data_IF_640773946926
#
_entry.id   IF_640773946926
#
_cell.length_a   1.000
_cell.length_b   1.000
_cell.length_c   1.000
_cell.angle_alpha   90.00
_cell.angle_beta   90.00
_cell.angle_gamma   90.00
#
_symmetry.space_group_name_H-M   'P 1'
#
loop_
_entity.id
_entity.type
_entity.pdbx_description
1 polymer ?
#
# COMPACT_ATOMS: atom_id res chain seq x y z
N UNK A 1 13.21 -21.31 24.66
CA UNK A 1 11.69 -22.42 23.80
C UNK A 1 12.43 -22.59 22.23
N UNK A 2 12.48 -23.50 21.63
CA UNK A 2 12.22 -24.39 20.33
C UNK A 2 11.41 -23.56 19.43
N UNK A 3 11.74 -22.42 18.70
CA UNK A 3 10.80 -22.20 17.72
C UNK A 3 10.46 -23.99 17.02
N UNK A 4 9.14 -23.67 17.22
CA UNK A 4 8.27 -25.28 16.04
C UNK A 4 8.17 -24.44 14.80
N UNK A 5 8.52 -23.72 14.70
CA UNK A 5 8.85 -23.38 13.39
C UNK A 5 9.81 -22.74 12.48
N UNK A 6 9.76 -22.59 11.12
CA UNK A 6 11.49 -22.26 10.16
C UNK A 6 10.87 -21.31 9.61
N UNK A 7 11.49 -20.45 8.99
CA UNK A 7 11.65 -19.10 8.40
C UNK A 7 12.48 -19.35 6.99
N UNK A 8 11.68 -19.14 5.88
CA UNK A 8 12.10 -19.30 4.62
C UNK A 8 11.68 -18.45 3.48
N UNK A 9 12.19 -18.18 2.49
CA UNK A 9 11.79 -17.37 1.14
C UNK A 9 10.59 -17.92 0.88
N UNK A 10 9.29 -17.34 0.39
CA UNK A 10 8.58 -17.78 -0.70
C UNK A 10 9.08 -18.39 -1.68
N UNK A 11 8.15 -19.03 -2.51
CA UNK A 11 8.44 -19.70 -3.99
C UNK A 11 7.22 -19.96 -4.32
N UNK A 12 7.46 -20.00 -5.88
CA UNK A 12 6.26 -20.47 -6.88
C UNK A 12 5.13 -21.52 -6.57
N UNK A 13 5.71 -22.53 -5.89
CA UNK A 13 4.84 -23.81 -5.53
C UNK A 13 3.97 -23.08 -3.93
N UNK A 14 4.47 -21.71 -3.63
CA UNK A 14 4.13 -21.89 -1.90
C UNK A 14 2.28 -20.83 -2.90
N UNK A 15 2.19 -20.09 -3.95
CA UNK A 15 1.44 -19.20 -4.25
C UNK A 15 0.29 -19.49 -3.92
N UNK A 16 -0.38 -20.56 -4.28
CA UNK A 16 -1.90 -20.95 -3.85
C UNK A 16 -1.65 -20.84 -2.46
N UNK A 17 -0.93 -21.74 -1.29
CA UNK A 17 -0.97 -21.17 -0.29
C UNK A 17 -1.17 -20.06 0.68
N UNK A 18 -0.34 -19.31 -0.32
CA UNK A 18 -0.05 -17.65 0.37
C UNK A 18 -1.32 -17.20 -0.09
N UNK A 19 -1.69 -17.23 -1.53
CA UNK A 19 -3.04 -16.70 -1.23
C UNK A 19 -3.93 -16.95 -0.27
N UNK A 20 -4.86 -18.40 -0.03
CA UNK A 20 -5.49 -18.81 0.95
C UNK A 20 -4.73 -18.12 2.08
N UNK A 21 -3.98 -18.16 2.89
CA UNK A 21 -3.14 -17.10 3.83
C UNK A 21 -3.54 -15.59 3.67
N UNK A 22 -3.71 -14.85 2.62
CA UNK A 22 -3.86 -13.61 2.96
C UNK A 22 -5.43 -13.51 2.71
N UNK A 23 -6.52 -14.32 2.16
CA UNK A 23 -7.86 -14.29 1.94
C UNK A 23 -8.40 -14.86 3.00
N UNK A 24 -8.18 -16.15 4.17
CA UNK A 24 -8.39 -16.34 5.43
C UNK A 24 -7.97 -15.15 6.76
N UNK A 25 -6.88 -14.60 6.51
CA UNK A 25 -6.32 -14.15 7.54
C UNK A 25 -6.86 -12.41 7.58
N UNK A 26 -7.13 -12.16 6.40
CA UNK A 26 -7.96 -10.88 6.44
C UNK A 26 -9.33 -10.61 6.54
N UNK A 27 -10.03 -11.62 6.14
CA UNK A 27 -11.52 -11.85 5.90
C UNK A 27 -11.75 -12.58 7.50
N UNK A 28 -11.17 -12.99 8.08
CA UNK A 28 -11.46 -13.65 9.88
C UNK A 28 -11.45 -12.29 10.80
N UNK A 29 -10.31 -11.76 9.93
CA UNK A 29 -9.67 -10.28 11.26
C UNK A 29 -10.61 -9.46 11.09
N UNK A 30 -11.31 -9.04 9.65
CA UNK A 30 -12.63 -8.23 9.71
C UNK A 30 -14.28 -8.57 10.19
N UNK A 31 -14.29 -9.90 10.21
CA UNK A 31 -15.29 -10.22 10.34
C UNK A 31 -15.52 -10.40 11.80
N UNK A 32 -14.19 -10.45 12.61
CA UNK A 32 -14.43 -10.78 14.31
C UNK A 32 -13.80 -9.11 14.54
N UNK A 33 -13.96 -7.86 14.01
CA UNK A 33 -13.83 -6.95 14.43
C UNK A 33 -14.91 -5.72 14.05
N UNK A 34 -16.16 -6.36 13.09
CA UNK A 34 -17.09 -5.46 13.53
C UNK A 34 -17.61 -5.10 11.97
N UNK A 35 -16.75 -5.28 11.01
CA UNK A 35 -16.95 -5.65 9.68
C UNK A 35 -18.61 -6.12 9.01
N UNK A 36 -18.58 -7.66 9.80
CA UNK A 36 -19.84 -8.41 9.31
C UNK A 36 -19.61 -8.73 7.51
N UNK A 37 -18.51 -8.84 7.40
CA UNK A 37 -18.58 -8.97 5.87
C UNK A 37 -17.12 -9.17 5.13
N UNK A 38 -16.73 -10.05 4.51
CA UNK A 38 -15.72 -9.91 4.19
C UNK A 38 -14.56 -8.68 3.30
N UNK A 39 -13.45 -8.66 3.54
CA UNK A 39 -12.64 -7.91 3.25
C UNK A 39 -12.22 -7.76 1.84
N UNK A 40 -11.71 -9.04 1.21
CA UNK A 40 -11.99 -9.69 -0.07
C UNK A 40 -13.13 -10.20 -0.46
N UNK A 41 -14.07 -9.62 -0.95
CA UNK A 41 -15.48 -9.61 -1.68
C UNK A 41 -15.05 -10.60 -3.09
N UNK A 42 -13.75 -11.41 -3.31
CA UNK A 42 -13.33 -11.94 -4.22
C UNK A 42 -13.10 -13.53 -4.06
N UNK A 43 -12.65 -14.68 -5.20
CA UNK A 43 -12.00 -15.63 -4.73
C UNK A 43 -10.68 -15.59 -3.98
N UNK A 44 -10.39 -16.61 -3.25
CA UNK A 44 -8.98 -16.85 -2.84
C UNK A 44 -7.95 -16.65 -3.65
N UNK A 45 -8.28 -17.26 -4.88
CA UNK A 45 -6.90 -17.22 -5.95
C UNK A 45 -6.93 -15.64 -6.25
N UNK A 46 -7.80 -14.86 -6.51
CA UNK A 46 -7.66 -13.61 -6.96
C UNK A 46 -6.58 -12.41 -6.01
N UNK A 47 -6.14 -13.17 -4.91
CA UNK A 47 -5.27 -12.74 -3.75
C UNK A 47 -3.85 -12.77 -4.22
N UNK A 48 -3.52 -13.91 -5.62
CA UNK A 48 -2.17 -13.81 -5.69
C UNK A 48 -1.55 -12.97 -6.21
N UNK A 49 -2.47 -12.24 -6.46
CA UNK A 49 -1.72 -10.84 -7.48
C UNK A 49 -0.87 -9.81 -6.33
N UNK A 50 -1.28 -10.02 -5.13
CA UNK A 50 -0.18 -9.55 -4.13
C UNK A 50 1.07 -10.32 -4.41
N UNK A 51 1.38 -12.22 -4.15
CA UNK A 51 2.13 -12.06 -4.74
C UNK A 51 2.85 -12.11 -5.72
N UNK A 52 2.26 -12.02 -6.63
CA UNK A 52 2.52 -11.68 -8.40
C UNK A 52 3.52 -10.60 -8.35
N UNK A 53 2.64 -8.96 -8.05
CA UNK A 53 3.29 -8.25 -8.47
C UNK A 53 4.32 -7.86 -7.00
N UNK A 54 4.53 -8.11 -6.01
CA UNK A 54 5.63 -8.11 -5.23
C UNK A 54 6.90 -8.98 -5.28
N UNK A 55 6.52 -9.84 -6.29
CA UNK A 55 7.60 -10.45 -6.27
C UNK A 55 8.17 -10.43 -7.79
N UNK A 56 7.12 -10.09 -8.80
CA UNK A 56 7.73 -9.30 -9.70
C UNK A 56 8.85 -7.95 -9.14
N UNK A 57 8.18 -6.82 -8.57
CA UNK A 57 8.93 -5.66 -8.11
C UNK A 57 10.55 -6.00 -7.54
N UNK A 58 10.78 -7.32 -6.61
CA UNK A 58 11.89 -7.69 -5.55
C UNK A 58 11.39 -8.80 -5.36
N UNK A 59 11.80 -9.35 -6.38
CA UNK A 59 12.27 -11.50 -6.89
C UNK A 59 13.03 -11.53 -5.54
N UNK A 60 12.59 -12.63 -4.47
CA UNK A 60 13.24 -12.95 -3.93
C UNK A 60 12.93 -12.37 -2.33
N UNK A 61 12.71 -11.20 -2.16
CA UNK A 61 12.12 -10.05 -0.98
C UNK A 61 10.86 -10.57 -0.53
N UNK A 62 10.56 -11.82 0.36
CA UNK A 62 9.75 -12.51 0.63
C UNK A 62 10.22 -13.66 1.89
N UNK A 63 9.30 -13.55 3.14
CA UNK A 63 9.71 -14.12 4.11
C UNK A 63 8.22 -15.18 5.12
N UNK A 64 8.87 -16.45 4.92
CA UNK A 64 7.61 -17.44 5.39
C UNK A 64 7.57 -17.96 6.52
N UNK A 65 6.83 -18.46 7.52
CA UNK A 65 7.43 -19.43 8.90
C UNK A 65 5.82 -20.51 8.19
N UNK A 66 6.68 -21.27 8.54
CA UNK A 66 6.28 -22.99 8.59
C UNK A 66 6.28 -23.96 9.12
N UNK A 67 5.24 -24.14 10.06
CA UNK A 67 5.14 -25.13 10.97
C UNK A 67 6.18 -26.21 10.75
N UNK A 68 7.23 -26.72 11.90
CA UNK A 68 7.99 -27.41 11.94
C UNK A 68 7.37 -29.39 11.64
N UNK A 69 6.06 -29.65 11.80
CA UNK A 69 5.31 -30.59 12.01
C UNK A 69 4.11 -31.56 10.65
N UNK A 70 4.17 -29.99 10.46
CA UNK A 70 2.87 -29.85 9.80
C UNK A 70 3.44 -29.57 8.13
N UNK A 71 4.36 -28.48 8.37
CA UNK A 71 4.88 -28.43 6.93
C UNK A 71 4.13 -27.10 6.05
N UNK A 72 2.93 -26.66 7.24
CA UNK A 72 1.69 -25.69 6.83
C UNK A 72 2.33 -24.43 6.84
N UNK A 73 2.06 -23.42 6.13
CA UNK A 73 2.42 -22.09 6.23
C UNK A 73 1.55 -21.11 7.77
N UNK A 74 2.20 -20.71 8.32
CA UNK A 74 1.63 -20.56 9.62
C UNK A 74 1.25 -18.58 9.04
N UNK A 75 2.40 -18.11 8.56
CA UNK A 75 2.37 -16.34 7.98
C UNK A 75 3.36 -15.87 7.07
N UNK A 76 3.81 -15.23 6.75
CA UNK A 76 4.60 -14.63 5.60
C UNK A 76 4.41 -12.94 5.69
N UNK A 77 5.23 -12.51 5.04
CA UNK A 77 5.24 -11.42 5.09
C UNK A 77 6.43 -10.83 3.67
N UNK A 78 6.25 -10.17 2.91
CA UNK A 78 7.20 -9.25 2.15
C UNK A 78 7.33 -8.09 2.20
N UNK A 79 8.72 -7.23 1.86
CA UNK A 79 9.61 -6.69 2.05
C UNK A 79 10.47 -5.98 0.77
N UNK A 80 10.67 -4.53 0.42
CA UNK A 80 10.77 -3.69 -0.45
C UNK A 80 11.74 -2.89 -0.20
N UNK A 81 13.34 -3.54 -0.73
CA UNK A 81 14.10 -2.25 0.02
C UNK A 81 14.38 -1.75 -1.54
N UNK A 82 14.55 -0.83 -1.55
CA UNK A 82 14.89 0.56 -2.22
C UNK A 82 16.10 1.09 -1.82
N UNK A 83 16.34 3.24 -2.52
CA UNK A 83 17.49 3.13 -2.50
C UNK A 83 18.05 4.10 -0.56
N UNK A 84 16.73 4.11 -0.52
CA UNK A 84 16.84 5.16 0.94
C UNK A 84 16.25 4.20 2.43
N UNK A 85 15.57 3.56 1.74
CA UNK A 85 14.43 2.51 2.83
C UNK A 85 13.69 1.14 2.46
N UNK A 86 13.50 0.35 3.62
CA UNK A 86 12.66 -0.96 3.66
C UNK A 86 11.46 -0.71 3.63
N UNK A 87 10.27 -0.60 2.79
CA UNK A 87 8.89 -0.75 2.75
C UNK A 87 8.48 -2.08 3.51
N UNK A 88 8.28 -2.88 4.09
CA UNK A 88 7.17 -3.63 4.85
C UNK A 88 5.68 -3.87 4.27
N UNK A 89 5.95 -4.65 3.19
CA UNK A 89 4.74 -5.11 2.48
C UNK A 89 3.73 -5.78 3.28
N UNK A 90 2.64 -6.46 2.45
CA UNK A 90 1.75 -7.00 2.95
C UNK A 90 2.02 -8.48 3.96
N UNK A 91 2.17 -7.96 5.37
CA UNK A 91 2.07 -9.19 6.36
C UNK A 91 1.20 -10.05 6.56
N UNK A 92 0.55 -11.16 6.94
CA UNK A 92 -0.01 -12.13 7.52
C UNK A 92 0.14 -13.43 8.30
N UNK A 93 -0.38 -13.25 9.34
CA UNK A 93 -0.58 -14.74 10.28
C UNK A 93 -1.57 -15.17 10.19
N UNK A 94 -1.91 -16.63 9.95
CA UNK A 94 -2.75 -17.22 9.93
C UNK A 94 -3.63 -17.45 11.04
N UNK A 95 -4.57 -17.11 11.17
CA UNK A 95 -5.55 -17.27 12.91
C UNK A 95 -5.58 -18.29 13.77
N UNK A 96 -5.35 -20.02 13.13
CA UNK A 96 -4.79 -20.74 14.17
C UNK A 96 -3.66 -20.72 14.97
N UNK A 97 -2.42 -19.95 14.47
CA UNK A 97 -1.22 -19.75 14.21
C UNK A 97 -0.61 -18.35 15.39
N UNK A 98 -2.03 -17.06 15.71
CA UNK A 98 -2.02 -16.12 16.18
C UNK A 98 -1.47 -16.45 17.68
N UNK A 99 -0.17 -15.07 18.28
CA UNK A 99 0.03 -14.94 19.94
C UNK A 99 0.72 -16.39 19.89
N UNK A 100 1.45 -17.50 19.06
CA UNK A 100 3.06 -18.53 18.89
C UNK A 100 3.82 -17.35 18.60
N UNK A 101 4.14 -16.01 18.20
CA UNK A 101 5.26 -15.49 18.08
C UNK A 101 5.86 -15.57 16.73
N UNK A 102 4.87 -16.09 15.57
CA UNK A 102 5.36 -15.94 13.78
C UNK A 102 5.46 -14.11 13.71
N UNK A 103 4.57 -13.47 13.87
CA UNK A 103 4.28 -11.98 13.54
C UNK A 103 5.49 -11.20 13.97
N UNK A 104 6.32 -11.77 15.11
CA UNK A 104 7.76 -10.81 15.83
C UNK A 104 8.52 -11.23 15.25
N UNK A 105 8.63 -12.84 14.40
CA UNK A 105 9.59 -13.45 13.98
C UNK A 105 10.19 -12.57 12.68
N UNK A 106 8.58 -12.34 11.66
CA UNK A 106 9.06 -12.36 10.46
C UNK A 106 9.38 -10.95 10.47
N UNK A 107 8.81 -9.95 10.90
CA UNK A 107 9.26 -8.26 11.83
C UNK A 107 10.52 -8.16 12.01
N UNK A 108 11.06 -9.42 13.23
CA UNK A 108 12.96 -8.99 13.41
C UNK A 108 13.60 -9.27 11.90
N UNK A 109 13.15 -10.10 11.48
CA UNK A 109 13.88 -11.15 10.41
C UNK A 109 14.01 -9.14 9.21
N UNK A 110 12.91 -8.60 9.19
CA UNK A 110 13.07 -7.85 7.93
C UNK A 110 13.90 -6.18 8.98
N UNK A 111 13.54 -6.26 9.68
CA UNK A 111 14.31 -4.98 10.70
C UNK A 111 15.46 -5.38 10.38
N UNK A 112 16.36 -6.72 10.49
CA UNK A 112 17.60 -6.80 10.58
C UNK A 112 18.33 -7.18 9.38
N UNK A 113 17.93 -7.38 8.02
CA UNK A 113 17.97 -7.08 6.77
C UNK A 113 18.07 -5.69 6.81
N UNK A 114 17.18 -4.65 7.32
CA UNK A 114 17.10 -3.31 7.27
C UNK A 114 18.67 -2.67 7.46
N UNK A 115 19.00 -3.17 8.81
CA UNK A 115 20.05 -3.15 9.72
C UNK A 115 21.16 -3.22 8.64
N UNK A 116 21.53 -4.61 8.72
CA UNK A 116 22.88 -5.44 7.81
C UNK A 116 22.92 -4.68 6.63
N UNK A 117 21.88 -4.09 5.89
CA UNK A 117 21.95 -3.70 4.43
C UNK A 117 22.84 -2.32 4.74
N UNK A 118 22.07 -1.84 5.53
CA UNK A 118 23.00 -0.23 5.91
C UNK A 118 21.55 0.73 5.63
N UNK A 119 20.48 0.04 5.95
CA UNK A 119 19.11 1.29 5.42
C UNK A 119 19.01 2.15 6.68
N UNK A 120 17.93 3.44 6.14
CA UNK A 120 18.19 4.37 7.25
C UNK A 120 16.93 4.72 7.80
N UNK A 121 16.08 3.36 7.50
CA UNK A 121 14.51 3.72 8.15
C UNK A 121 13.83 2.19 7.37
N UNK A 122 12.91 1.71 7.98
CA UNK A 122 12.15 0.60 7.66
C UNK A 122 10.34 1.32 7.45
N UNK A 123 9.82 1.38 6.84
CA UNK A 123 8.46 2.26 6.50
C UNK A 123 7.23 0.92 6.32
N UNK A 124 6.14 1.16 6.94
CA UNK A 124 5.01 -0.07 6.81
C UNK A 124 3.44 0.92 6.73
N UNK A 125 2.78 0.86 6.20
CA UNK A 125 1.37 1.19 6.66
C UNK A 125 0.19 0.63 7.38
N UNK A 126 -0.32 0.41 8.57
CA UNK A 126 -0.98 -0.80 9.31
C UNK A 126 -2.45 0.17 9.91
N UNK A 127 -3.38 -0.89 9.62
CA UNK A 127 -4.75 -0.39 10.77
C UNK A 127 -4.58 -0.17 11.87
N UNK A 128 -4.83 1.62 12.33
CA UNK A 128 -5.25 1.90 13.41
C UNK A 128 -6.15 0.66 14.52
N UNK A 129 -6.97 0.55 13.79
CA UNK A 129 -8.09 -0.67 15.06
C UNK A 129 -7.63 -2.16 14.82
N UNK A 130 -6.42 -2.53 14.30
CA UNK A 130 -5.69 -3.56 14.58
C UNK A 130 -4.49 -3.64 15.50
N UNK A 131 -4.96 -3.19 17.36
CA UNK A 131 -3.94 -3.41 18.26
C UNK A 131 -2.94 -4.17 17.89
N UNK A 132 -3.38 -5.39 17.56
CA UNK A 132 -2.49 -6.47 17.66
C UNK A 132 -1.01 -6.40 16.65
N UNK A 133 -1.46 -5.70 15.69
CA UNK A 133 -0.59 -5.51 14.42
C UNK A 133 0.26 -4.20 14.99
N UNK A 134 -0.50 -2.96 15.41
CA UNK A 134 0.16 -1.94 16.24
C UNK A 134 1.00 -2.24 17.42
N UNK A 135 0.43 -3.12 18.57
CA UNK A 135 1.04 -3.11 19.53
C UNK A 135 2.42 -3.87 18.85
N UNK A 136 2.42 -5.04 18.00
CA UNK A 136 3.66 -5.96 17.36
C UNK A 136 4.94 -4.48 16.72
N UNK A 137 4.38 -3.70 16.10
CA UNK A 137 5.14 -2.94 15.19
C UNK A 137 5.58 -1.65 16.28
N UNK A 138 5.01 -0.97 17.24
CA UNK A 138 5.63 -0.68 18.50
C UNK A 138 6.47 -1.12 19.35
N UNK A 139 6.25 -2.44 19.54
CA UNK A 139 7.59 -3.30 20.57
C UNK A 139 8.22 -3.40 19.25
N UNK A 140 8.63 -2.95 18.56
CA UNK A 140 9.88 -3.78 17.34
C UNK A 140 10.43 -2.44 16.80
N UNK A 141 10.13 -1.10 18.12
CA UNK A 141 10.35 0.12 17.41
C UNK A 141 9.98 0.78 16.21
N UNK A 142 8.83 0.94 15.63
CA UNK A 142 8.16 1.51 15.14
C UNK A 142 7.18 2.66 15.48
N UNK A 143 7.35 4.08 14.99
CA UNK A 143 6.94 5.19 15.84
C UNK A 143 5.15 5.97 14.43
N UNK A 144 4.52 5.50 14.73
CA UNK A 144 3.44 6.28 14.14
C UNK A 144 3.62 7.62 13.99
N UNK A 145 3.76 8.46 12.87
CA UNK A 145 4.05 9.02 12.06
C UNK A 145 2.78 10.12 11.30
N UNK A 146 2.09 9.12 10.37
CA UNK A 146 0.91 9.95 9.53
C UNK A 146 -0.09 9.31 10.15
N UNK A 147 -1.29 10.22 10.19
CA UNK A 147 -2.93 9.08 9.82
C UNK A 147 -3.54 9.88 8.45
N UNK A 148 -4.55 8.52 8.36
CA UNK A 148 -4.63 8.59 7.20
C UNK A 148 -6.29 8.17 7.35
N UNK A 149 -7.07 9.07 6.72
CA UNK A 149 -8.49 8.37 6.20
C UNK A 149 -8.68 7.58 4.88
N UNK A 150 -9.05 6.44 5.91
CA UNK A 150 -9.05 5.55 4.04
C UNK A 150 -10.72 5.56 3.99
N UNK A 151 -10.97 6.24 2.58
CA UNK A 151 -12.14 6.27 2.47
C UNK A 151 -12.70 5.95 1.17
N UNK A 152 -14.09 5.18 1.15
CA UNK A 152 -14.46 4.83 -0.46
C UNK A 152 -15.38 5.56 -0.73
N UNK A 153 -15.39 5.74 -2.05
CA UNK A 153 -16.53 6.09 -3.23
C UNK A 153 -17.04 5.17 -3.98
N UNK A 154 -18.20 5.11 -4.63
CA UNK A 154 -19.51 4.42 -5.07
C UNK A 154 -19.09 5.36 -6.26
N UNK A 155 -18.54 4.85 -7.50
CA UNK A 155 -18.64 5.40 -8.42
C UNK A 155 -19.81 5.46 -9.48
N UNK A 156 -20.96 6.45 -9.39
CA UNK A 156 -21.38 6.32 -10.50
C UNK A 156 -21.77 5.64 -11.57
N UNK A 157 -22.20 5.14 -12.62
CA UNK A 157 -22.00 4.75 -14.31
C UNK A 157 -21.53 6.18 -14.80
N UNK A 158 -22.34 7.20 -14.88
CA UNK A 158 -22.11 8.20 -15.59
C UNK A 158 -20.50 8.52 -14.72
N UNK A 159 -20.02 8.60 -13.75
CA UNK A 159 -18.84 8.85 -13.13
C UNK A 159 -19.15 9.94 -12.29
N UNK A 160 -18.65 11.21 -11.86
CA UNK A 160 -18.74 12.24 -10.86
C UNK A 160 -19.29 13.12 -11.69
N UNK A 161 -19.80 13.28 -12.82
CA UNK A 161 -20.57 13.74 -13.57
C UNK A 161 -19.69 15.45 -13.73
N UNK A 162 -20.09 16.45 -14.00
CA UNK A 162 -19.71 18.26 -14.26
C UNK A 162 -19.03 17.99 -12.34
N UNK A 163 -18.55 17.42 -11.82
CA UNK A 163 -17.65 18.09 -10.28
C UNK A 163 -16.01 18.11 -10.68
N UNK A 164 -15.85 18.31 -11.69
CA UNK A 164 -15.01 19.25 -12.08
C UNK A 164 -13.60 19.95 -11.06
N UNK A 165 -12.87 19.43 -11.36
CA UNK A 165 -11.61 20.66 -10.46
C UNK A 165 -10.69 21.22 -11.32
N UNK A 166 -10.19 22.05 -10.89
CA UNK A 166 -9.08 22.93 -11.70
C UNK A 166 -7.61 22.19 -11.59
N UNK A 167 -7.44 22.55 -12.59
CA UNK A 167 -5.78 21.77 -13.16
C UNK A 167 -6.01 20.17 -13.76
N UNK A 168 -7.54 19.79 -13.83
CA UNK A 168 -7.43 18.21 -14.70
C UNK A 168 -7.02 18.56 -15.96
N UNK A 169 -6.91 19.62 -17.12
CA UNK A 169 -6.23 19.96 -17.80
C UNK A 169 -4.28 19.37 -17.87
N UNK A 170 -4.15 19.15 -16.95
CA UNK A 170 -3.19 19.31 -16.46
C UNK A 170 -2.58 17.70 -16.46
N UNK A 171 -3.31 16.99 -16.34
CA UNK A 171 -3.08 15.63 -16.39
C UNK A 171 -3.52 14.54 -17.66
N UNK A 172 -2.17 14.07 -17.72
CA UNK A 172 -1.82 12.72 -18.51
C UNK A 172 -1.23 11.33 -17.89
N UNK A 173 -1.85 10.81 -19.10
CA UNK A 173 -0.89 9.14 -18.66
C UNK A 173 0.88 9.92 -18.51
N UNK A 174 1.44 8.88 -17.78
CA UNK A 174 2.87 8.58 -16.96
C UNK A 174 3.69 7.84 -18.61
N UNK A 175 4.71 8.21 -18.55
CA UNK A 175 5.52 7.49 -19.26
C UNK A 175 6.73 7.18 -18.69
N UNK A 176 7.56 6.33 -19.44
CA UNK A 176 8.56 6.04 -19.05
C UNK A 176 9.98 7.30 -18.71
N UNK A 177 9.47 8.09 -19.24
CA UNK A 177 10.38 9.51 -19.50
C UNK A 177 10.00 10.01 -18.52
N UNK A 178 9.17 9.97 -17.83
CA UNK A 178 8.70 10.71 -16.38
C UNK A 178 8.83 10.28 -15.34
N UNK A 179 9.60 9.06 -15.28
CA UNK A 179 10.44 8.81 -13.68
C UNK A 179 11.13 9.13 -13.23
N UNK A 180 12.16 9.91 -13.61
CA UNK A 180 13.09 11.09 -13.11
C UNK A 180 12.22 11.62 -12.61
N UNK A 181 10.99 12.55 -13.24
CA UNK A 181 10.56 13.95 -12.44
C UNK A 181 10.02 13.18 -11.49
N UNK A 182 9.45 11.95 -11.33
CA UNK A 182 8.20 11.27 -10.26
C UNK A 182 9.25 11.01 -9.15
N UNK A 183 10.38 10.32 -9.47
CA UNK A 183 11.39 10.14 -8.46
C UNK A 183 11.80 11.56 -7.70
N UNK A 184 12.24 12.71 -8.03
CA UNK A 184 12.65 13.39 -7.75
C UNK A 184 11.27 14.67 -7.29
N UNK A 185 10.20 14.68 -7.28
CA UNK A 185 9.53 15.03 -6.66
C UNK A 185 9.20 14.16 -5.12
N UNK A 186 9.12 12.93 -5.57
CA UNK A 186 9.10 11.92 -4.13
C UNK A 186 10.13 12.08 -3.48
N UNK A 187 11.47 12.41 -3.48
CA UNK A 187 12.25 12.59 -2.96
C UNK A 187 12.19 13.93 -2.41
N UNK A 188 11.51 14.78 -2.82
CA UNK A 188 11.27 16.11 -2.18
C UNK A 188 10.27 15.96 -1.24
N UNK A 189 9.28 15.89 -1.25
CA UNK A 189 7.99 15.37 -0.57
C UNK A 189 8.27 14.44 0.86
N UNK A 190 9.12 13.35 0.20
CA UNK A 190 8.94 12.57 1.14
C UNK A 190 9.95 11.77 1.84
N UNK A 191 11.39 12.29 0.77
CA UNK A 191 13.03 12.14 1.51
C UNK A 191 12.48 10.65 0.96
N UNK A 192 12.01 9.50 0.11
CA UNK A 192 12.76 8.45 -0.63
C UNK A 192 12.34 8.64 -2.08
N UNK A 193 12.72 7.61 -2.95
CA UNK A 193 12.91 7.31 -4.28
C UNK A 193 12.94 5.72 -4.75
N UNK A 194 11.40 5.61 -5.80
CA UNK A 194 11.43 4.19 -6.06
C UNK A 194 10.73 4.37 -7.32
N UNK A 195 12.06 4.74 -8.03
CA UNK A 195 12.34 4.59 -9.35
C UNK A 195 11.70 3.17 -10.29
N UNK A 196 12.13 1.72 -9.36
CA UNK A 196 11.74 0.86 -9.88
C UNK A 196 9.76 0.58 -9.98
N UNK A 197 9.44 1.18 -8.65
CA UNK A 197 8.09 0.96 -8.98
C UNK A 197 6.86 1.50 -9.89
N UNK A 198 7.24 2.85 -10.30
CA UNK A 198 6.87 4.21 -11.26
C UNK A 198 6.95 3.10 -12.40
N UNK A 199 8.17 2.40 -12.90
CA UNK A 199 8.83 1.80 -14.07
C UNK A 199 7.70 0.57 -14.13
N UNK A 200 7.13 -0.23 -13.10
CA UNK A 200 6.57 -1.76 -12.87
C UNK A 200 5.09 -0.91 -13.37
N UNK A 201 4.82 0.21 -12.64
CA UNK A 201 3.33 0.32 -12.61
C UNK A 201 2.98 1.42 -14.56
N UNK A 202 4.05 2.01 -14.80
CA UNK A 202 4.00 2.87 -16.33
C UNK A 202 3.80 1.27 -17.45
N UNK A 203 4.83 0.38 -17.04
CA UNK A 203 5.32 -0.78 -17.75
C UNK A 203 3.54 -2.00 -17.57
N UNK A 204 3.27 -1.76 -16.26
CA UNK A 204 2.03 -2.58 -15.99
C UNK A 204 1.45 -3.82 -16.76
N UNK A 205 3.17 -4.74 -16.29
CA UNK A 205 2.80 -6.07 -17.16
C UNK A 205 1.70 -7.15 -16.63
N UNK A 206 0.89 -6.88 -15.55
CA UNK A 206 -0.36 -7.31 -14.76
C UNK A 206 -1.69 -7.15 -15.58
N UNK A 207 -1.43 -5.75 -16.49
CA UNK A 207 -2.77 -5.24 -16.77
C UNK A 207 -3.33 -4.58 -15.44
N UNK A 208 -3.25 -4.30 -14.13
CA UNK A 208 -3.82 -4.12 -13.06
C UNK A 208 -3.57 -2.52 -12.42
N UNK A 209 -2.59 -1.98 -12.86
CA UNK A 209 -2.53 -0.65 -12.74
C UNK A 209 -2.84 0.50 -13.52
N UNK A 210 -2.60 1.83 -13.22
CA UNK A 210 -2.36 2.90 -14.22
C UNK A 210 -1.79 3.69 -13.47
N UNK A 211 -0.99 4.78 -14.20
CA UNK A 211 -0.16 5.84 -13.86
C UNK A 211 -0.46 7.33 -14.72
N UNK A 212 -0.74 8.40 -13.64
CA UNK A 212 -0.75 9.76 -14.30
C UNK A 212 -0.09 10.06 -13.70
N UNK A 213 0.48 11.16 -14.44
CA UNK A 213 1.51 12.79 -14.21
C UNK A 213 0.63 14.23 -14.16
N UNK A 214 0.82 14.64 -13.46
CA UNK A 214 0.10 16.45 -13.21
C UNK A 214 1.50 16.89 -13.58
N UNK A 215 1.06 17.81 -14.81
CA UNK A 215 2.49 18.38 -15.21
C UNK A 215 2.15 20.50 -15.79
N UNK A 216 3.47 20.75 -15.03
CA UNK A 216 2.85 22.35 -15.26
C UNK A 216 2.92 22.87 -16.46
N UNK A 217 3.12 23.97 -16.75
CA UNK A 217 2.91 24.90 -17.98
C UNK A 217 4.54 25.22 -18.39
N UNK A 218 5.71 24.96 -17.61
CA UNK A 218 6.92 24.79 -17.97
C UNK A 218 7.73 23.31 -17.85
N UNK A 219 6.84 22.12 -17.79
CA UNK A 219 6.73 20.51 -17.91
C UNK A 219 7.71 20.03 -17.23
N UNK A 220 7.12 20.59 -16.03
CA UNK A 220 7.58 20.11 -14.46
C UNK A 220 6.58 19.19 -14.06
N UNK A 221 7.00 18.28 -13.64
CA UNK A 221 5.83 17.60 -12.47
C UNK A 221 5.92 17.94 -11.36
N UNK A 222 4.72 17.79 -11.12
CA UNK A 222 4.06 18.50 -9.64
C UNK A 222 2.98 17.64 -9.01
N UNK A 223 2.35 16.84 -9.41
CA UNK A 223 2.04 15.44 -8.93
C UNK A 223 2.58 14.26 -9.82
N UNK A 224 2.01 12.67 -8.99
CA UNK A 224 1.74 11.60 -9.54
C UNK A 224 0.71 10.78 -9.03
N UNK A 225 -0.12 9.86 -9.84
CA UNK A 225 -0.76 9.17 -8.96
C UNK A 225 -0.50 7.56 -9.89
N UNK A 226 -0.55 6.64 -9.01
CA UNK A 226 -1.03 5.70 -9.75
C UNK A 226 -2.05 4.50 -8.81
N UNK A 227 -3.11 4.11 -9.89
CA UNK A 227 -4.13 3.42 -8.70
C UNK A 227 -3.74 1.58 -9.81
N UNK A 228 -4.70 0.85 -8.74
CA UNK A 228 -4.93 -0.59 -9.05
C UNK A 228 -6.37 -0.93 -8.80
N UNK A 229 -6.61 -1.62 -10.51
CA UNK A 229 -8.10 -1.95 -10.15
C UNK A 229 -7.98 -3.53 -10.74
N UNK A 230 -8.83 -4.43 -9.77
CA UNK A 230 -8.28 -5.80 -9.45
C UNK A 230 -9.35 -6.50 -8.49
N UNK A 231 -9.98 -7.33 -9.10
CA UNK A 231 -10.75 -8.26 -8.02
C UNK A 231 -10.75 -7.63 -6.70
N UNK A 232 -9.16 -8.35 -6.61
CA UNK A 232 -8.65 -8.25 -4.66
C UNK A 232 -9.06 -6.98 -4.65
N UNK A 233 -8.33 -5.83 -5.01
CA UNK A 233 -8.53 -4.38 -4.45
C UNK A 233 -8.49 -3.34 -5.76
N UNK A 234 -9.78 -2.51 -5.58
CA UNK A 234 -9.83 -1.13 -6.03
C UNK A 234 -9.34 0.06 -5.52
N UNK A 235 -8.31 0.42 -5.74
CA UNK A 235 -7.32 1.78 -4.91
C UNK A 235 -6.77 2.74 -5.56
N UNK A 236 -7.06 4.13 -5.18
CA UNK A 236 -6.04 5.05 -5.56
C UNK A 236 -4.78 5.54 -4.85
N UNK A 237 -3.33 5.10 -5.44
CA UNK A 237 -2.63 5.32 -4.65
C UNK A 237 -1.24 4.16 -4.99
N UNK A 238 0.00 4.87 -5.42
CA UNK A 238 0.93 6.18 -4.41
C UNK A 238 -0.01 6.79 -5.71
N UNK A 239 0.05 8.36 -4.15
CA UNK A 239 -0.23 9.54 -4.65
C UNK A 239 1.15 10.82 -4.15
N UNK A 240 2.02 11.23 -5.18
CA UNK A 240 2.42 12.27 -4.43
C UNK A 240 2.34 13.40 -5.26
N UNK A 241 2.37 14.46 -4.48
CA UNK A 241 1.94 15.72 -5.10
C UNK A 241 2.27 16.83 -4.19
N UNK A 242 2.75 18.27 -4.73
CA UNK A 242 3.49 19.28 -4.27
C UNK A 242 2.26 19.93 -2.70
N UNK A 243 1.26 20.11 -3.59
CA UNK A 243 -0.53 20.93 -3.12
C UNK A 243 -1.24 19.70 -3.02
N UNK A 244 -2.39 20.13 -2.37
CA UNK A 244 -3.50 19.35 -1.49
C UNK A 244 -4.61 19.45 -3.22
N UNK A 245 -4.77 20.48 -4.20
CA UNK A 245 -5.20 21.43 -5.06
C UNK A 245 -4.40 19.90 -6.28
N UNK A 246 -3.11 19.64 -6.45
CA UNK A 246 -2.59 18.62 -7.20
C UNK A 246 -3.08 17.42 -7.13
N UNK A 247 -3.18 17.08 -5.85
CA UNK A 247 -3.47 16.18 -5.53
C UNK A 247 -5.06 15.45 -5.35
N UNK A 248 -5.84 16.51 -5.09
CA UNK A 248 -6.76 16.60 -5.59
C UNK A 248 -7.78 16.54 -7.00
N UNK A 249 -6.59 17.08 -7.86
CA UNK A 249 -7.12 17.18 -9.55
C UNK A 249 -6.57 15.19 -10.08
N UNK A 250 -5.53 14.76 -9.31
CA UNK A 250 -5.30 13.62 -10.08
C UNK A 250 -6.17 12.63 -9.42
N UNK A 251 -6.68 12.85 -8.11
CA UNK A 251 -7.71 12.03 -7.28
C UNK A 251 -8.98 12.14 -8.55
N UNK A 252 -9.35 13.23 -8.82
CA UNK A 252 -10.56 13.56 -9.30
C UNK A 252 -10.52 13.02 -10.86
N UNK A 253 -9.48 13.17 -11.53
CA UNK A 253 -9.03 12.09 -13.04
C UNK A 253 -9.34 10.31 -12.79
N UNK A 254 -8.31 10.06 -11.79
CA UNK A 254 -8.62 8.67 -11.72
C UNK A 254 -10.06 7.86 -11.01
N UNK A 255 -10.72 8.27 -10.44
CA UNK A 255 -11.40 8.38 -10.17
C UNK A 255 -12.56 7.57 -11.09
N UNK A 256 -12.30 8.67 -12.72
CA UNK A 256 -13.16 8.23 -13.44
C UNK A 256 -13.12 6.67 -14.09
N UNK A 257 -11.90 6.49 -13.83
CA UNK A 257 -11.23 4.38 -14.31
C UNK A 257 -12.41 3.86 -12.91
N UNK A 258 -13.10 3.92 -12.42
CA UNK A 258 -13.51 3.57 -11.66
C UNK A 258 -15.27 3.16 -11.42
N UNK A 259 -16.25 3.56 -12.88
CA UNK A 259 -17.63 3.70 -13.16
C UNK A 259 -17.86 2.41 -12.63
N UNK A 260 -18.92 2.77 -12.16
CA UNK A 260 -19.84 1.56 -11.50
C UNK A 260 -19.45 0.26 -11.14
N UNK A 261 -18.27 1.19 -9.76
CA UNK A 261 -17.81 0.22 -8.91
C UNK A 261 -17.56 1.30 -7.77
N UNK A 262 -16.60 0.65 -6.38
CA UNK A 262 -15.93 1.55 -5.99
C UNK A 262 -14.78 1.35 -5.95
N UNK A 263 -13.86 2.58 -5.52
CA UNK A 263 -12.07 2.80 -5.05
C UNK A 263 -12.03 2.99 -3.49
N UNK A 264 -10.96 2.34 -3.16
CA UNK A 264 -10.54 3.24 -1.94
C UNK A 264 -9.22 3.89 -1.93
N UNK A 265 -8.98 4.77 -1.20
CA UNK A 265 -7.87 5.18 -1.04
C UNK A 265 -7.61 6.41 0.31
N UNK A 266 -6.49 6.27 0.75
CA UNK A 266 -6.34 6.91 2.17
C UNK A 266 -5.48 8.24 2.19
N UNK A 267 -6.30 9.28 2.55
CA UNK A 267 -6.17 10.64 2.42
C UNK A 267 -5.27 11.02 4.07
N UNK A 268 -4.03 11.99 3.43
CA UNK A 268 -3.82 12.13 5.18
C UNK A 268 -4.82 13.47 5.84
N UNK A 269 -4.74 12.89 7.23
CA UNK A 269 -6.22 13.47 7.81
C UNK A 269 -5.59 15.22 7.88
N UNK A 270 -4.71 15.36 8.18
CA UNK A 270 -4.09 17.15 8.34
C UNK A 270 -4.56 17.37 6.98
N UNK A 271 -4.91 17.10 5.35
CA UNK A 271 -4.95 18.13 4.81
C UNK A 271 -6.10 18.34 4.17
N UNK A 272 -6.95 19.51 4.88
CA UNK A 272 -8.16 19.12 5.16
C UNK A 272 -8.95 19.73 3.71
N UNK A 273 -8.26 20.47 3.24
CA UNK A 273 -8.88 20.82 1.99
C UNK A 273 -9.37 19.10 0.89
N UNK A 274 -8.51 18.34 1.05
CA UNK A 274 -8.74 17.01 0.27
C UNK A 274 -9.79 16.37 1.41
N UNK A 275 -9.51 16.32 2.55
CA UNK A 275 -10.73 15.29 3.31
C UNK A 275 -12.14 16.43 3.11
N UNK A 276 -12.26 17.69 3.02
CA UNK A 276 -13.59 18.54 2.76
C UNK A 276 -14.01 17.94 0.89
N UNK A 277 -12.87 18.09 0.01
CA UNK A 277 -13.45 17.41 -1.07
C UNK A 277 -14.18 15.87 -1.19
N UNK A 278 -13.16 15.52 -0.68
CA UNK A 278 -13.68 13.48 -0.96
C UNK A 278 -15.21 13.60 -0.10
N UNK A 279 -15.46 14.32 1.16
CA UNK A 279 -16.82 14.70 1.49
C UNK A 279 -17.76 14.90 0.77
N UNK A 280 -17.74 16.02 0.22
CA UNK A 280 -18.44 16.55 -1.04
C UNK A 280 -18.94 15.73 -1.88
N UNK A 281 -17.62 14.51 -2.57
CA UNK A 281 -18.13 13.89 -3.35
C UNK A 281 -18.53 12.38 -2.89
N UNK A 282 -19.30 12.48 -1.66
CA UNK A 282 -19.99 11.57 -1.18
C UNK A 282 -19.10 10.48 -0.32
N UNK A 283 -17.90 10.71 -0.60
CA UNK A 283 -16.93 9.31 0.25
C UNK A 283 -17.45 9.39 1.60
N UNK A 284 -16.87 7.58 1.84
CA UNK A 284 -17.46 7.65 3.33
C UNK A 284 -16.16 6.92 3.74
N UNK A 285 -15.81 7.74 5.31
CA UNK A 285 -14.57 6.98 5.69
C UNK A 285 -14.65 5.62 6.68
N UNK A 286 -14.21 4.97 5.80
CA UNK A 286 -14.33 3.20 6.59
C UNK A 286 -13.42 3.05 7.46
N UNK A 287 -12.20 3.27 7.56
CA UNK A 287 -11.36 2.90 8.35
C UNK A 287 -10.16 4.39 8.74
N UNK A 288 -9.25 3.56 9.71
CA UNK A 288 -8.09 4.73 10.01
C UNK A 288 -6.67 3.63 9.53
N UNK A 289 -5.64 4.35 8.75
CA UNK A 289 -4.36 3.39 8.66
C UNK A 289 -3.42 4.69 9.39
N UNK A 290 -2.19 4.18 9.89
CA UNK A 290 -0.97 4.84 10.28
C UNK A 290 0.07 4.46 9.75
N UNK A 291 0.59 5.25 9.31
CA UNK A 291 1.92 5.23 8.79
C UNK A 291 3.39 5.22 10.05
N UNK A 292 3.92 4.00 9.61
CA UNK A 292 4.90 3.47 11.13
C UNK A 292 6.21 3.78 10.35
N UNK A 293 6.87 4.25 11.15
CA UNK A 293 8.57 4.24 10.92
C UNK A 293 9.33 3.96 11.80
N UNK A 294 10.21 3.04 11.36
CA UNK A 294 11.34 2.23 12.14
C UNK A 294 12.57 3.38 11.43
N UNK A 295 13.24 3.86 12.42
CA UNK A 295 14.38 5.07 11.94
C UNK A 295 14.33 6.39 11.25
N UNK A 296 14.76 6.82 10.65
CA UNK A 296 14.61 8.21 9.74
C UNK A 296 13.85 8.68 9.73
N UNK A 297 12.60 9.43 9.58
CA UNK A 297 11.66 10.05 9.24
C UNK A 297 11.70 11.72 8.90
N UNK A 298 12.01 12.74 8.07
CA UNK A 298 11.90 13.71 7.71
C UNK A 298 10.29 14.68 7.89
N UNK A 299 9.13 13.78 7.66
CA UNK A 299 8.22 14.30 7.58
C UNK A 299 8.13 13.79 6.09
N UNK A 300 6.57 15.03 5.88
CA UNK A 300 6.47 15.10 4.74
C UNK A 300 6.15 16.54 3.69
N UNK A 301 6.91 17.12 2.97
CA UNK A 301 7.24 18.25 2.30
C UNK A 301 6.16 18.72 1.63
N UNK A 302 4.49 18.12 1.51
CA UNK A 302 3.58 18.20 0.47
C UNK A 302 2.61 16.87 0.61
N UNK A 303 2.29 16.39 -0.37
CA UNK A 303 1.12 15.06 -0.03
C UNK A 303 1.87 13.86 -0.48
N UNK A 304 1.62 12.65 0.34
CA UNK A 304 1.70 11.00 0.29
C UNK A 304 1.21 10.28 0.55
N UNK A 305 -0.22 9.69 -0.37
CA UNK A 305 -1.02 9.26 -0.22
C UNK A 305 -0.37 7.51 -0.30
N UNK A 306 -0.31 6.54 0.37
CA UNK A 306 -0.07 5.52 0.59
C UNK A 306 -1.08 4.27 -0.81
N UNK A 307 -0.34 2.96 -0.56
CA UNK A 307 -1.02 1.94 -1.50
C UNK A 307 -0.58 0.73 -1.04
N UNK A 308 -1.66 0.11 -0.85
CA UNK A 308 -1.39 -1.45 -0.31
C UNK A 308 -1.01 -2.19 -1.30
N UNK A 309 -1.18 -2.15 -2.57
CA UNK A 309 -0.33 -2.84 -4.00
C UNK A 309 0.22 -2.02 -5.12
N UNK A 310 1.58 -1.65 -5.29
CA UNK A 310 2.43 -2.68 -3.50
C UNK A 310 2.12 -1.46 -2.83
N UNK A 311 3.11 -2.26 -1.43
CA UNK A 311 2.97 -1.63 -0.15
C UNK A 311 3.67 -0.15 -0.24
N UNK A 312 3.11 1.04 -0.17
CA UNK A 312 4.53 2.54 -0.04
C UNK A 312 4.91 3.08 1.06
N UNK A 313 4.88 1.68 2.15
CA UNK A 313 5.16 2.37 3.55
C UNK A 313 6.27 3.71 4.00
#
# INVERSE_FOLDING_TARGET
MKNDFTLRPLQNVNVPEHADLLYSSFNTWYWKHGWGKDYFGCSSQETSIFYDIYNDLTPGCSIAAFDNKTGMMMGSCFYHPREQHVSLGIMSVHPNYSGRGVGRKLVDYILDYTKDNGYKSCRLVSSAINMDSFSLYNRAGFIPRVTYHDMVINVPKEGLGDLRVKGEENIREATITDIGGMGDLEMEVSGIKRDIDYRYAIDNPRGALHSIVYENDQGAIEGFMISVKHPALNMLGPCVARTEEVAIALIRKEIERFKDTWVLFSIPMEKRKMVEQMYLWKAINVETHLKEVWGHFPGFNGISMPSFLPETG
#
